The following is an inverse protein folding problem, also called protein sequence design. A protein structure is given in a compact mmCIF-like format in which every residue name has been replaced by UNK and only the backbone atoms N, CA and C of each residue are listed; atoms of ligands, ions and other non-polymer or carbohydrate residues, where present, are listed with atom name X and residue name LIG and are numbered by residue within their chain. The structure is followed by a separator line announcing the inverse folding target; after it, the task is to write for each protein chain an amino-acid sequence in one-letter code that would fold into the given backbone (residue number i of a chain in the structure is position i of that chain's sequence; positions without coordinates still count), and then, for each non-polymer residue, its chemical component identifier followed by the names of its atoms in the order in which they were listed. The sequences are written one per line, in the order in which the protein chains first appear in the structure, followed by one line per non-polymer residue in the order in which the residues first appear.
data_IF_565583733972
#
_entry.id   IF_565583733972
#
_cell.length_a   1.000
_cell.length_b   1.000
_cell.length_c   1.000
_cell.angle_alpha   90.00
_cell.angle_beta   90.00
_cell.angle_gamma   90.00
#
_symmetry.space_group_name_H-M   'P 1'
#
loop_
_entity.id
_entity.type
_entity.pdbx_description
1 polymer ?
#
# COMPACT_ATOMS: atom_id res chain seq x y z
N UNK A 1 -40.68 -7.86 -18.71
CA UNK A 1 -39.72 -8.79 -19.36
C UNK A 1 -39.14 -9.22 -17.93
N UNK A 2 -38.29 -8.22 -17.35
CA UNK A 2 -37.35 -8.65 -15.92
C UNK A 2 -37.56 -9.51 -15.30
N UNK A 3 -38.64 -9.49 -14.69
CA UNK A 3 -39.47 -10.49 -13.85
C UNK A 3 -39.69 -11.58 -14.22
N UNK A 4 -39.70 -12.05 -15.27
CA UNK A 4 -40.46 -13.67 -16.16
C UNK A 4 -38.74 -14.21 -16.38
N UNK A 5 -37.68 -13.19 -17.22
CA UNK A 5 -36.45 -14.07 -17.28
C UNK A 5 -35.77 -14.67 -15.42
N UNK A 6 -36.19 -14.10 -15.28
CA UNK A 6 -35.79 -14.41 -13.53
C UNK A 6 -36.42 -15.06 -13.11
N UNK A 7 -37.53 -15.40 -13.95
CA UNK A 7 -38.24 -17.14 -13.01
C UNK A 7 -37.73 -18.34 -13.81
N UNK A 8 -37.45 -18.31 -15.34
CA UNK A 8 -36.78 -19.51 -15.95
C UNK A 8 -35.47 -19.60 -16.20
N UNK A 9 -35.07 -18.50 -16.00
CA UNK A 9 -32.89 -18.77 -16.11
C UNK A 9 -33.03 -20.09 -14.86
N UNK A 10 -32.11 -21.10 -14.83
CA UNK A 10 -30.76 -21.36 -13.74
C UNK A 10 -30.44 -20.69 -12.85
N UNK A 11 -29.92 -20.74 -11.70
CA UNK A 11 -29.26 -20.12 -10.70
C UNK A 11 -27.70 -19.68 -11.46
N UNK A 12 -27.36 -20.64 -11.94
CA UNK A 12 -26.12 -20.10 -12.43
C UNK A 12 -26.06 -19.31 -13.72
N UNK A 13 -27.08 -19.10 -14.53
CA UNK A 13 -27.19 -18.41 -15.28
C UNK A 13 -27.91 -16.64 -14.98
N UNK A 14 -28.16 -16.66 -14.15
CA UNK A 14 -28.86 -16.09 -13.41
C UNK A 14 -27.19 -15.12 -12.92
N UNK A 15 -26.73 -16.03 -11.96
CA UNK A 15 -25.53 -15.11 -11.87
C UNK A 15 -24.54 -14.34 -12.98
N UNK A 16 -24.28 -15.38 -13.55
CA UNK A 16 -24.10 -14.87 -14.75
C UNK A 16 -24.18 -13.94 -15.61
N UNK A 17 -25.71 -13.69 -15.86
CA UNK A 17 -26.00 -12.08 -16.14
C UNK A 17 -26.12 -10.95 -15.26
N UNK A 18 -26.36 -11.59 -13.97
CA UNK A 18 -25.91 -10.33 -13.10
C UNK A 18 -24.66 -9.93 -13.27
N UNK A 19 -23.71 -10.23 -12.96
CA UNK A 19 -21.94 -10.38 -13.22
C UNK A 19 -21.39 -9.29 -14.44
N UNK A 20 -22.60 -9.70 -15.75
CA UNK A 20 -22.48 -9.35 -16.91
C UNK A 20 -23.31 -7.67 -17.11
N UNK A 21 -24.12 -7.89 -16.21
CA UNK A 21 -24.80 -6.54 -16.06
C UNK A 21 -23.75 -5.68 -15.58
N UNK A 22 -23.67 -5.77 -14.18
CA UNK A 22 -22.42 -5.39 -13.44
C UNK A 22 -21.30 -4.68 -14.14
N UNK A 23 -20.88 -5.59 -14.71
CA UNK A 23 -19.59 -5.14 -15.53
C UNK A 23 -19.52 -4.24 -16.69
N UNK A 24 -21.27 -4.04 -17.06
CA UNK A 24 -21.52 -3.45 -18.57
C UNK A 24 -21.85 -2.27 -18.03
N UNK A 25 -22.50 -1.77 -16.70
CA UNK A 25 -22.60 -0.70 -15.70
C UNK A 25 -21.70 0.03 -15.54
N UNK A 26 -20.52 -0.78 -15.35
CA UNK A 26 -19.11 -0.46 -14.70
C UNK A 26 -18.17 0.30 -16.15
N UNK A 27 -18.18 -0.54 -17.07
CA UNK A 27 -17.91 -0.18 -18.08
C UNK A 27 -18.03 1.07 -18.56
N UNK A 28 -19.82 1.42 -18.51
CA UNK A 28 -20.40 2.72 -18.73
C UNK A 28 -20.03 3.85 -18.23
N UNK A 29 -19.89 3.45 -16.62
CA UNK A 29 -19.38 4.38 -16.01
C UNK A 29 -18.27 5.40 -16.23
N UNK A 30 -16.87 4.04 -16.29
CA UNK A 30 -15.66 4.38 -16.74
C UNK A 30 -15.53 5.30 -18.21
N UNK A 31 -16.82 4.80 -19.44
CA UNK A 31 -16.88 5.22 -20.03
C UNK A 31 -17.45 7.09 -20.48
N UNK A 32 -18.24 7.02 -19.27
CA UNK A 32 -19.07 8.25 -19.31
C UNK A 32 -18.11 9.42 -18.33
N UNK A 33 -17.06 8.76 -17.30
CA UNK A 33 -16.18 9.31 -17.03
C UNK A 33 -15.41 10.31 -17.47
N UNK A 34 -14.76 9.29 -18.19
CA UNK A 34 -13.32 9.56 -19.41
C UNK A 34 -13.97 11.30 -20.21
N UNK A 35 -15.77 10.46 -21.21
CA UNK A 35 -16.21 11.39 -21.59
C UNK A 35 -16.38 13.07 -20.84
N UNK A 36 -16.71 13.21 -19.28
CA UNK A 36 -16.89 14.19 -18.82
C UNK A 36 -15.42 14.86 -18.88
N UNK A 37 -14.24 14.01 -18.36
CA UNK A 37 -13.45 14.48 -18.24
C UNK A 37 -12.56 15.05 -19.42
N UNK A 38 -12.01 14.35 -20.50
CA UNK A 38 -12.46 14.89 -22.12
C UNK A 38 -12.95 16.45 -22.46
N UNK A 39 -14.40 16.60 -21.93
CA UNK A 39 -15.19 17.60 -22.45
C UNK A 39 -14.65 18.77 -21.39
N UNK A 40 -14.23 18.55 -20.20
CA UNK A 40 -13.61 19.28 -18.88
C UNK A 40 -12.19 19.74 -19.38
N UNK A 41 -11.54 19.31 -19.77
CA UNK A 41 -10.03 19.31 -19.87
C UNK A 41 -9.84 20.15 -21.11
N UNK A 42 -10.81 20.46 -22.33
CA UNK A 42 -10.62 21.80 -23.35
C UNK A 42 -11.32 23.27 -22.77
N UNK A 43 -12.54 23.02 -21.61
CA UNK A 43 -12.71 24.25 -20.83
C UNK A 43 -12.19 24.89 -19.50
N UNK A 44 -11.36 24.18 -18.99
CA UNK A 44 -10.98 24.49 -17.81
C UNK A 44 -10.38 25.60 -17.61
N UNK A 45 -10.26 26.39 -17.03
CA UNK A 45 -9.53 27.67 -16.72
C UNK A 45 -8.65 27.05 -16.07
N UNK A 46 -6.87 28.01 -16.62
CA UNK A 46 -5.76 27.77 -15.79
C UNK A 46 -6.17 28.70 -14.13
N UNK A 47 -6.11 27.78 -13.22
CA UNK A 47 -5.91 28.18 -11.84
C UNK A 47 -4.29 29.18 -11.21
N UNK A 48 -4.65 30.47 -11.36
CA UNK A 48 -3.01 30.56 -10.70
C UNK A 48 -2.95 30.09 -9.52
N UNK A 49 -1.70 29.32 -9.41
CA UNK A 49 -0.59 28.26 -8.60
C UNK A 49 -0.12 29.63 -8.15
N UNK A 50 0.27 29.40 -7.04
CA UNK A 50 1.66 30.31 -6.48
C UNK A 50 2.99 29.97 -5.98
N UNK A 51 3.79 30.45 -6.10
CA UNK A 51 5.38 30.03 -6.26
C UNK A 51 5.41 28.74 -5.23
N UNK A 52 4.47 28.82 -3.85
CA UNK A 52 4.72 28.70 -2.46
C UNK A 52 3.77 27.09 -2.24
N UNK A 53 4.31 25.79 -1.81
CA UNK A 53 3.06 24.95 -1.10
C UNK A 53 2.20 25.12 -0.02
N UNK A 54 1.14 26.32 -0.09
CA UNK A 54 0.36 26.74 0.98
C UNK A 54 -0.98 25.71 1.42
N UNK A 55 -1.83 24.77 0.08
CA UNK A 55 -2.70 23.79 0.16
C UNK A 55 -2.47 22.77 -0.67
N UNK A 56 -2.35 21.51 -0.72
CA UNK A 56 -2.18 20.61 -1.01
C UNK A 56 -3.23 19.62 -0.78
N UNK A 57 -3.51 18.68 -2.16
CA UNK A 57 -4.94 17.98 -2.08
C UNK A 57 -4.65 16.75 -2.23
N UNK A 58 -4.57 15.54 -1.24
CA UNK A 58 -4.11 14.08 -1.46
C UNK A 58 -5.39 13.46 -1.80
N UNK A 59 -5.18 12.65 -3.07
CA UNK A 59 -6.32 11.75 -3.62
C UNK A 59 -5.63 10.51 -3.12
N UNK A 60 -6.48 9.88 -1.89
CA UNK A 60 -6.09 8.63 -1.51
C UNK A 60 -6.75 7.13 -2.39
N UNK A 61 -6.09 6.08 -2.82
CA UNK A 61 -5.95 5.24 -3.21
C UNK A 61 -7.75 3.96 -2.98
N UNK A 62 -7.65 4.32 -1.84
CA UNK A 62 -8.91 3.43 -0.75
C UNK A 62 -9.56 5.21 -0.15
N UNK A 63 -10.63 5.65 -0.81
CA UNK A 63 -10.91 6.73 -0.29
C UNK A 63 -12.09 6.16 0.88
N UNK A 64 -12.17 4.87 0.86
CA UNK A 64 -13.60 4.28 1.57
C UNK A 64 -12.81 4.02 3.28
N UNK A 65 -11.68 3.41 2.95
CA UNK A 65 -11.17 2.87 4.57
C UNK A 65 -10.32 3.80 4.98
N UNK A 66 -9.77 4.82 4.93
CA UNK A 66 -8.54 5.80 4.85
C UNK A 66 -7.83 5.28 6.20
N UNK A 67 -6.23 5.07 6.07
CA UNK A 67 -5.78 4.50 7.66
C UNK A 67 -6.22 3.33 7.80
N UNK A 68 -7.30 2.37 7.01
CA UNK A 68 -7.47 1.22 7.39
C UNK A 68 -6.06 -0.18 7.27
N UNK A 69 -5.18 0.20 6.50
CA UNK A 69 -4.39 -0.32 5.68
C UNK A 69 -3.17 0.31 6.24
N UNK A 70 -2.42 0.09 7.25
CA UNK A 70 -0.92 0.73 7.60
C UNK A 70 0.15 0.98 6.36
N UNK A 71 -0.41 0.08 5.18
CA UNK A 71 0.55 1.12 3.83
C UNK A 71 0.06 2.19 2.97
N UNK A 72 -1.77 2.29 3.31
CA UNK A 72 -1.90 3.88 2.91
C UNK A 72 -1.58 4.27 3.43
N UNK A 73 -1.29 4.26 5.10
CA UNK A 73 -0.85 5.31 6.10
C UNK A 73 0.08 5.54 6.23
N UNK A 74 1.37 4.70 5.53
CA UNK A 74 2.71 5.14 5.22
C UNK A 74 2.99 6.00 4.20
N UNK A 75 2.20 5.63 3.04
CA UNK A 75 2.44 6.69 1.88
C UNK A 75 1.65 7.89 1.98
N UNK A 76 0.54 8.60 2.52
CA UNK A 76 0.02 9.48 3.44
C UNK A 76 0.92 10.17 4.04
N UNK A 77 0.97 9.71 5.18
CA UNK A 77 1.99 10.03 6.02
C UNK A 77 3.77 10.43 5.55
N UNK A 78 4.21 9.88 4.65
CA UNK A 78 5.08 10.03 3.92
C UNK A 78 4.83 11.31 2.98
N UNK A 79 4.04 11.37 2.73
CA UNK A 79 3.51 12.86 1.53
C UNK A 79 3.19 14.12 2.42
N UNK A 80 2.90 13.69 3.54
CA UNK A 80 2.41 14.80 4.69
C UNK A 80 4.10 15.53 5.26
N UNK A 81 4.46 14.15 5.68
CA UNK A 81 6.11 14.61 6.22
C UNK A 81 6.78 15.92 4.80
N UNK A 82 7.05 14.97 3.64
CA UNK A 82 7.64 15.79 2.62
C UNK A 82 7.34 16.93 2.30
N UNK A 83 5.85 17.56 2.53
CA UNK A 83 5.15 18.72 1.93
C UNK A 83 5.30 19.49 3.57
N UNK A 84 5.49 19.16 4.60
CA UNK A 84 5.74 19.62 5.50
C UNK A 84 7.99 19.96 5.81
N UNK A 85 7.80 19.51 5.29
CA UNK A 85 9.42 20.14 5.24
C UNK A 85 9.57 21.05 3.97
N UNK A 86 8.57 21.01 3.67
CA UNK A 86 8.51 22.47 2.62
C UNK A 86 7.89 23.94 2.84
N UNK A 87 6.62 23.33 3.41
CA UNK A 87 6.34 24.64 4.42
C UNK A 87 5.55 23.99 5.53
N UNK A 88 5.91 24.14 6.88
CA UNK A 88 5.76 23.29 7.98
C UNK A 88 4.20 23.62 8.19
N UNK A 89 3.68 25.20 7.36
CA UNK A 89 1.83 25.29 8.18
C UNK A 89 1.42 24.77 6.51
N UNK A 90 1.13 23.62 5.42
CA UNK A 90 0.73 23.79 4.24
C UNK A 90 -0.80 23.00 5.08
N UNK A 91 -1.64 23.48 4.53
CA UNK A 91 -2.65 22.91 4.69
C UNK A 91 -3.04 21.97 3.58
N UNK A 92 -3.84 20.83 4.38
CA UNK A 92 -3.85 19.04 3.74
C UNK A 92 -5.23 19.17 3.68
N UNK A 93 -6.00 18.76 2.29
CA UNK A 93 -7.24 18.22 1.83
C UNK A 93 -7.01 16.79 1.96
N UNK A 94 -7.99 16.12 2.08
CA UNK A 94 -7.75 14.61 1.65
C UNK A 94 -9.11 14.67 1.04
N UNK A 95 -9.40 13.72 -0.26
CA UNK A 95 -10.53 13.47 -0.90
C UNK A 95 -10.95 11.94 -0.07
N UNK A 96 -12.22 12.13 0.23
CA UNK A 96 -12.98 10.80 0.87
C UNK A 96 -13.99 10.62 -0.10
N UNK A 97 -15.19 9.21 0.47
CA UNK A 97 -16.26 9.11 -0.13
C UNK A 97 -16.98 8.42 1.33
N UNK A 98 -18.00 9.80 1.71
CA UNK A 98 -18.85 9.83 2.53
C UNK A 98 -18.09 9.87 4.00
N UNK A 99 -19.10 10.26 5.20
CA UNK A 99 -18.84 11.35 5.95
C UNK A 99 -18.19 10.18 7.48
N UNK A 100 -17.92 8.76 7.34
CA UNK A 100 -17.27 8.11 8.50
C UNK A 100 -15.65 8.61 8.89
N UNK A 101 -15.05 9.18 7.93
CA UNK A 101 -13.88 9.61 7.59
C UNK A 101 -13.57 10.69 8.76
N UNK A 102 -14.31 11.86 9.49
CA UNK A 102 -14.53 12.50 9.93
C UNK A 102 -13.64 12.70 11.36
N UNK A 103 -13.50 11.97 12.30
CA UNK A 103 -13.11 11.74 13.32
C UNK A 103 -11.39 11.38 13.25
N UNK A 104 -10.87 10.48 12.20
CA UNK A 104 -9.69 10.17 12.41
C UNK A 104 -8.90 10.74 11.07
N UNK A 105 -9.62 11.46 10.33
CA UNK A 105 -8.53 12.38 9.17
C UNK A 105 -8.82 13.56 10.55
N UNK A 106 -9.82 14.57 10.75
CA UNK A 106 -9.55 15.43 11.59
C UNK A 106 -8.81 15.51 12.91
N UNK A 107 -8.48 14.46 13.09
CA UNK A 107 -7.27 13.59 14.40
C UNK A 107 -6.04 14.13 14.06
N UNK A 108 -6.05 13.87 12.86
CA UNK A 108 -4.61 14.10 11.72
C UNK A 108 -3.86 15.49 10.91
N UNK A 109 -5.20 16.33 11.39
CA UNK A 109 -5.31 17.52 10.98
C UNK A 109 -5.34 17.35 9.30
N UNK A 110 -6.13 16.97 8.53
CA UNK A 110 -6.71 17.16 7.32
C UNK A 110 -8.61 17.71 7.42
N UNK A 111 -8.54 18.39 6.42
CA UNK A 111 -9.85 18.87 5.46
C UNK A 111 -10.32 17.80 5.02
N UNK A 112 -11.53 17.35 4.84
CA UNK A 112 -11.84 16.30 4.17
C UNK A 112 -12.83 16.46 3.33
N UNK A 113 -12.65 16.04 1.94
CA UNK A 113 -13.29 16.47 0.87
C UNK A 113 -14.25 15.30 0.40
N UNK A 114 -15.36 15.72 0.43
CA UNK A 114 -16.37 14.55 0.45
C UNK A 114 -16.83 14.62 -0.81
N UNK A 115 -16.26 14.10 -2.18
CA UNK A 115 -16.60 13.94 -3.80
C UNK A 115 -16.45 13.14 -4.10
N UNK A 116 -15.29 11.98 -3.55
CA UNK A 116 -15.12 10.70 -4.30
C UNK A 116 -16.40 9.96 -5.08
N UNK A 117 -17.21 9.81 -4.01
CA UNK A 117 -18.63 9.01 -4.58
C UNK A 117 -19.52 9.75 -5.12
N UNK A 118 -19.62 10.99 -5.30
CA UNK A 118 -20.15 11.95 -6.56
C UNK A 118 -20.28 11.20 -7.73
N UNK A 119 -21.70 11.05 -8.26
CA UNK A 119 -21.88 10.51 -9.56
C UNK A 119 -21.26 11.55 -10.83
N UNK A 120 -21.10 12.84 -10.49
CA UNK A 120 -20.25 14.28 -11.18
C UNK A 120 -19.12 14.62 -10.57
N UNK A 121 -18.38 13.63 -10.32
CA UNK A 121 -17.30 13.87 -9.96
C UNK A 121 -16.16 14.60 -10.29
N UNK A 122 -16.49 14.61 -11.65
CA UNK A 122 -15.49 15.37 -12.71
C UNK A 122 -15.17 16.97 -12.19
N UNK A 123 -17.12 16.97 -12.55
CA UNK A 123 -17.46 18.59 -12.05
C UNK A 123 -17.04 18.97 -10.94
N UNK A 124 -17.07 18.55 -9.90
CA UNK A 124 -17.53 18.68 -8.22
C UNK A 124 -15.40 18.87 -8.03
N UNK A 125 -14.94 17.99 -8.91
CA UNK A 125 -13.37 18.11 -8.76
C UNK A 125 -12.93 19.81 -9.31
N UNK A 126 -13.47 19.78 -9.97
CA UNK A 126 -13.06 21.40 -11.12
C UNK A 126 -13.52 22.59 -10.23
N UNK A 127 -14.54 22.31 -9.25
CA UNK A 127 -15.52 23.17 -8.53
C UNK A 127 -14.76 23.51 -7.30
N UNK A 128 -13.76 22.51 -6.53
CA UNK A 128 -12.98 22.53 -5.77
C UNK A 128 -11.96 22.84 -6.09
N UNK A 129 -11.35 22.84 -7.11
CA UNK A 129 -9.64 23.20 -7.48
C UNK A 129 -10.51 24.95 -7.73
N UNK A 130 -11.44 25.37 -8.11
CA UNK A 130 -11.47 26.57 -8.31
C UNK A 130 -11.69 27.50 -7.10
N UNK A 131 -12.21 26.67 -5.76
CA UNK A 131 -12.69 27.39 -4.95
C UNK A 131 -11.21 27.70 -3.91
N UNK A 132 -10.79 25.86 -3.96
CA UNK A 132 -9.58 26.15 -2.87
C UNK A 132 -8.72 26.27 -3.09
N UNK A 133 -8.28 26.50 -4.58
CA UNK A 133 -6.91 26.61 -5.39
C UNK A 133 -5.86 25.72 -5.04
N UNK A 134 -5.45 24.93 -4.95
CA UNK A 134 -4.96 23.91 -4.53
C UNK A 134 -3.20 24.22 -5.40
N UNK A 135 -2.00 23.82 -4.64
CA UNK A 135 -1.17 24.48 -5.15
C UNK A 135 -0.46 23.03 -5.66
N UNK A 136 -0.79 21.61 -5.40
CA UNK A 136 -0.58 20.63 -5.76
C UNK A 136 -1.27 19.57 -5.66
N UNK A 137 -1.14 18.97 -6.31
CA UNK A 137 -2.49 17.74 -6.12
C UNK A 137 -1.56 16.47 -6.29
N UNK A 138 -1.70 15.53 -5.16
CA UNK A 138 -1.15 14.03 -4.77
C UNK A 138 -1.79 13.05 -4.93
N UNK A 139 -1.74 11.83 -6.15
CA UNK A 139 -2.59 10.87 -5.82
C UNK A 139 -1.80 9.32 -5.66
N UNK A 140 -2.12 8.65 -4.71
CA UNK A 140 -1.71 7.84 -3.57
C UNK A 140 -1.92 6.50 -4.56
N UNK A 141 -1.50 5.99 -5.76
CA UNK A 141 -2.09 5.15 -6.24
C UNK A 141 -1.64 3.85 -5.74
N UNK A 142 -0.42 3.31 -4.73
CA UNK A 142 -0.49 2.08 -4.24
C UNK A 142 -0.20 0.90 -5.12
N UNK A 143 -1.47 0.21 -4.88
CA UNK A 143 -1.54 -1.38 -6.00
C UNK A 143 -3.21 -1.32 -6.99
N UNK A 144 -3.64 0.16 -6.68
CA UNK A 144 -5.04 0.14 -7.49
C UNK A 144 -4.75 1.05 -8.61
N UNK A 145 -4.01 1.10 -9.13
CA UNK A 145 -4.20 1.98 -10.55
C UNK A 145 -4.42 1.12 -12.04
N UNK A 146 -4.26 -0.10 -12.15
CA UNK A 146 -4.36 -1.08 -13.27
C UNK A 146 -5.50 -1.64 -12.90
N UNK A 147 -6.70 -1.20 -12.03
CA UNK A 147 -8.13 -1.49 -11.46
C UNK A 147 -8.71 -2.85 -11.83
N UNK A 148 -7.50 -3.54 -11.08
CA UNK A 148 -8.02 -5.21 -10.04
C UNK A 148 -8.69 -4.80 -9.50
N UNK A 149 -8.92 -3.96 -9.04
CA UNK A 149 -9.94 -4.08 -7.64
C UNK A 149 -11.38 -3.45 -8.19
N UNK A 150 -11.17 -2.01 -8.87
CA UNK A 150 -12.79 -1.19 -9.22
C UNK A 150 -11.82 -0.08 -9.92
N UNK A 151 -12.23 -0.73 -11.43
CA UNK A 151 -11.93 0.05 -12.63
C UNK A 151 -12.03 1.59 -12.80
N UNK A 152 -13.47 1.86 -11.55
CA UNK A 152 -13.86 3.23 -11.77
C UNK A 152 -12.88 4.26 -10.30
N UNK A 153 -12.32 3.67 -10.22
CA UNK A 153 -11.53 3.89 -8.90
C UNK A 153 -10.04 4.71 -9.41
N UNK A 154 -9.46 3.54 -9.97
CA UNK A 154 -8.27 4.05 -11.10
C UNK A 154 -8.66 4.85 -11.72
N UNK A 155 -9.68 4.96 -12.57
CA UNK A 155 -10.17 5.99 -13.65
C UNK A 155 -10.46 7.64 -13.01
N UNK A 156 -10.79 7.56 -11.53
CA UNK A 156 -11.27 8.81 -11.09
C UNK A 156 -9.67 9.18 -10.39
N UNK A 157 -8.38 8.05 -9.81
CA UNK A 157 -7.63 8.60 -9.46
C UNK A 157 -6.61 9.09 -10.64
N UNK A 158 -6.64 8.21 -12.03
CA UNK A 158 -6.09 9.18 -13.17
C UNK A 158 -6.60 10.49 -13.36
N UNK A 159 -7.77 10.89 -13.20
CA UNK A 159 -8.84 11.67 -13.81
C UNK A 159 -8.57 12.76 -12.83
N UNK A 160 -7.72 12.94 -11.68
CA UNK A 160 -7.79 13.59 -10.68
C UNK A 160 -6.60 14.46 -10.55
N UNK A 161 -5.29 13.36 -11.27
CA UNK A 161 -4.20 14.13 -11.80
C UNK A 161 -3.83 14.77 -13.40
N UNK A 162 -4.71 14.14 -14.43
CA UNK A 162 -5.01 14.85 -15.37
C UNK A 162 -5.72 16.03 -15.70
N UNK A 163 -6.52 16.17 -14.82
CA UNK A 163 -7.20 17.79 -14.54
C UNK A 163 -6.91 18.62 -13.91
N UNK A 164 -6.27 18.45 -13.16
CA UNK A 164 -4.95 19.35 -11.97
C UNK A 164 -4.25 19.56 -13.24
N UNK A 165 -3.83 18.77 -14.06
CA UNK A 165 -2.65 18.90 -15.18
C UNK A 165 -3.17 20.28 -16.29
N UNK A 166 -4.11 19.92 -16.55
CA UNK A 166 -5.20 20.60 -17.73
C UNK A 166 -5.53 21.97 -16.84
N UNK A 167 -5.51 22.29 -15.76
CA UNK A 167 -5.52 23.32 -14.95
C UNK A 167 -4.70 24.06 -14.08
N UNK A 168 -3.49 23.53 -14.78
CA UNK A 168 -2.16 24.25 -14.76
C UNK A 168 -1.38 24.21 -13.13
N UNK A 169 -2.33 22.70 -12.29
CA UNK A 169 -1.91 22.29 -11.50
C UNK A 169 -0.52 21.77 -11.15
N UNK A 170 0.10 21.92 -10.34
CA UNK A 170 1.32 20.95 -10.28
C UNK A 170 0.43 19.30 -9.50
N UNK A 171 0.98 18.64 -10.43
CA UNK A 171 0.80 17.12 -9.33
C UNK A 171 1.67 15.92 -9.78
N UNK A 172 1.31 14.50 -9.00
CA UNK A 172 2.12 14.06 -8.96
C UNK A 172 1.17 12.43 -8.66
N UNK A 173 1.19 11.22 -9.32
CA UNK A 173 1.01 10.12 -9.02
C UNK A 173 2.31 9.37 -8.72
N UNK A 174 2.24 9.22 -7.14
CA UNK A 174 2.97 8.36 -6.47
C UNK A 174 3.53 7.15 -7.09
N UNK A 175 4.56 6.66 -6.61
CA UNK A 175 5.15 4.88 -6.98
C UNK A 175 3.95 3.81 -7.22
N UNK A 176 3.57 3.76 -8.13
CA UNK A 176 2.55 2.67 -8.04
C UNK A 176 2.74 1.22 -8.49
N UNK A 177 2.36 -0.10 -8.10
CA UNK A 177 2.51 -1.02 -9.29
C UNK A 177 1.21 -1.21 -10.04
N UNK A 178 1.73 -2.25 -11.29
CA UNK A 178 0.69 -2.32 -11.94
C UNK A 178 0.86 -4.10 -12.59
N UNK A 179 -1.09 -4.46 -12.74
CA UNK A 179 -0.74 -5.92 -12.49
C UNK A 179 -0.25 -6.29 -14.49
N UNK A 180 -0.60 -7.96 -14.90
CA UNK A 180 -0.45 -8.33 -16.20
C UNK A 180 -1.72 -8.18 -16.59
N UNK A 181 -2.59 -8.24 -16.28
CA UNK A 181 -4.33 -8.29 -16.80
C UNK A 181 -5.20 -6.81 -16.21
N UNK A 182 -4.57 -5.56 -16.31
CA UNK A 182 -5.13 -4.34 -16.74
C UNK A 182 -6.35 -4.44 -16.93
N UNK A 183 -7.28 -3.35 -16.79
CA UNK A 183 -8.80 -3.47 -16.72
C UNK A 183 -8.97 -2.75 -18.29
N UNK A 184 -8.95 -2.86 -19.13
CA UNK A 184 -8.86 -2.42 -20.39
C UNK A 184 -9.04 -1.48 -20.52
N UNK A 185 -10.87 -0.89 -20.05
CA UNK A 185 -11.25 0.43 -20.02
C UNK A 185 -10.22 1.83 -19.50
N UNK A 186 -8.94 1.82 -18.62
CA UNK A 186 -7.92 2.40 -18.68
C UNK A 186 -7.04 2.51 -19.60
N UNK A 187 -6.90 1.85 -20.71
CA UNK A 187 -5.85 2.17 -22.13
C UNK A 187 -5.96 3.50 -22.36
N UNK A 188 -7.18 4.01 -22.64
CA UNK A 188 -7.53 5.13 -23.46
C UNK A 188 -7.46 6.21 -22.47
N UNK A 189 -6.78 6.23 -20.73
CA UNK A 189 -7.01 7.32 -19.90
C UNK A 189 -5.64 7.28 -20.05
N UNK A 190 -4.60 6.33 -19.68
CA UNK A 190 -3.18 6.26 -19.77
C UNK A 190 -2.87 6.69 -21.01
N UNK A 191 -3.23 6.53 -22.39
CA UNK A 191 -2.90 7.44 -23.63
C UNK A 191 -3.06 8.84 -24.23
N UNK A 192 -4.57 9.42 -23.48
CA UNK A 192 -4.95 10.78 -23.43
C UNK A 192 -4.11 11.22 -21.81
N UNK A 193 -3.32 11.03 -20.95
CA UNK A 193 -2.87 11.76 -20.04
C UNK A 193 -2.46 12.82 -20.43
N UNK A 194 -2.87 14.39 -19.80
CA UNK A 194 -2.33 15.47 -19.84
C UNK A 194 -0.69 15.25 -20.19
N UNK A 195 0.10 16.20 -20.94
CA UNK A 195 1.49 16.07 -20.91
C UNK A 195 2.51 16.24 -19.34
N UNK A 196 1.50 17.13 -18.65
CA UNK A 196 1.79 17.63 -17.23
C UNK A 196 1.29 16.77 -16.08
N UNK A 197 0.74 15.56 -16.37
CA UNK A 197 0.80 14.86 -15.44
C UNK A 197 2.26 13.72 -14.89
N UNK A 198 2.46 14.59 -13.80
CA UNK A 198 3.71 13.24 -13.43
C UNK A 198 3.50 11.74 -12.89
N UNK A 199 3.70 10.99 -13.33
CA UNK A 199 3.09 9.38 -13.53
C UNK A 199 4.76 8.43 -13.17
N UNK A 200 4.57 8.14 -11.44
CA UNK A 200 5.55 7.33 -11.03
C UNK A 200 5.52 5.78 -10.90
N UNK A 201 6.37 5.30 -11.11
CA UNK A 201 5.73 3.33 -11.08
C UNK A 201 6.93 2.62 -10.28
N UNK A 202 6.24 2.39 -9.31
CA UNK A 202 7.35 1.84 -8.28
C UNK A 202 8.44 0.63 -8.53
N UNK A 203 8.55 0.30 -9.46
CA UNK A 203 9.04 -1.27 -10.06
C UNK A 203 9.22 -1.21 -11.11
N UNK A 204 10.63 -2.20 -11.72
CA UNK A 204 10.77 -2.31 -13.06
C UNK A 204 9.31 -3.34 -14.16
N UNK A 205 9.06 -4.25 -13.10
CA UNK A 205 8.29 -5.32 -13.20
C UNK A 205 6.79 -4.19 -14.27
N UNK A 206 6.21 -3.59 -12.96
CA UNK A 206 4.92 -2.75 -13.30
C UNK A 206 5.55 -1.56 -14.08
N UNK A 207 6.54 -1.16 -14.52
CA UNK A 207 6.88 0.07 -15.84
C UNK A 207 6.91 -1.19 -17.24
N UNK A 208 7.12 -2.12 -17.37
CA UNK A 208 7.24 -2.85 -18.71
C UNK A 208 5.76 -3.02 -18.30
N UNK A 209 4.99 -3.69 -17.93
CA UNK A 209 3.12 -3.61 -17.72
C UNK A 209 2.77 -2.82 -18.15
N UNK A 210 3.15 -1.70 -18.01
CA UNK A 210 2.72 -0.65 -17.90
C UNK A 210 2.69 0.10 -19.63
N UNK A 211 4.18 -0.05 -19.84
CA UNK A 211 4.66 0.13 -21.19
C UNK A 211 4.02 -0.78 -22.30
N UNK A 212 4.01 -2.16 -22.19
CA UNK A 212 2.97 -2.52 -22.35
C UNK A 212 1.19 -2.36 -22.68
N UNK A 213 0.80 -1.99 -22.15
CA UNK A 213 -0.40 -1.42 -21.78
C UNK A 213 -0.74 -0.04 -22.61
N UNK A 214 0.26 0.76 -22.32
CA UNK A 214 -0.20 1.97 -23.15
C UNK A 214 1.07 2.85 -23.04
N UNK A 215 0.84 4.43 -23.97
CA UNK A 215 2.24 4.90 -24.38
C UNK A 215 2.38 6.16 -23.46
N UNK A 216 2.18 5.41 -22.28
CA UNK A 216 2.04 6.43 -21.06
C UNK A 216 4.02 6.77 -20.31
N UNK A 217 3.95 8.09 -20.31
CA UNK A 217 5.69 8.01 -19.78
C UNK A 217 5.35 8.11 -18.63
N UNK A 218 5.94 6.52 -18.15
CA UNK A 218 6.06 6.76 -16.30
C UNK A 218 7.42 7.26 -16.21
N UNK A 219 7.81 7.81 -14.87
CA UNK A 219 9.17 7.49 -14.58
C UNK A 219 9.52 6.38 -13.62
N UNK A 220 10.70 5.36 -13.37
CA UNK A 220 10.85 4.21 -12.51
C UNK A 220 11.10 4.72 -11.23
N UNK A 221 10.29 4.67 -10.12
CA UNK A 221 10.92 5.44 -8.79
C UNK A 221 10.77 3.90 -8.18
N UNK A 222 10.99 4.26 -6.67
CA UNK A 222 10.84 3.09 -5.76
C UNK A 222 9.24 3.46 -5.01
N UNK A 223 8.84 2.50 -4.34
CA UNK A 223 7.89 2.69 -3.61
C UNK A 223 8.10 4.04 -2.76
N UNK A 224 6.67 4.68 -2.53
CA UNK A 224 6.74 6.03 -1.48
C UNK A 224 7.21 5.77 -0.20
N UNK A 225 6.82 4.97 0.16
CA UNK A 225 6.58 4.52 1.37
C UNK A 225 7.99 4.38 2.39
N UNK A 226 9.10 4.05 1.48
CA UNK A 226 10.72 3.97 1.81
C UNK A 226 11.04 5.47 2.37
N UNK A 227 10.52 6.44 2.04
CA UNK A 227 10.33 7.57 2.49
C UNK A 227 9.67 8.33 3.89
N UNK A 228 8.83 7.43 3.98
CA UNK A 228 8.26 7.48 5.39
C UNK A 228 9.11 7.88 6.68
N UNK A 229 9.55 9.26 7.58
CA UNK A 229 10.18 9.13 8.40
C UNK A 229 9.91 8.35 9.67
N UNK A 230 10.77 7.41 10.35
CA UNK A 230 10.27 6.64 11.40
C UNK A 230 9.71 7.21 12.31
N UNK A 231 8.91 6.93 13.39
CA UNK A 231 8.86 7.42 14.93
C UNK A 231 9.52 6.33 16.07
N UNK A 232 9.52 6.96 16.83
CA UNK A 232 10.20 5.78 17.83
C UNK A 232 8.81 4.62 18.52
N UNK A 233 9.20 3.53 18.70
CA UNK A 233 8.28 2.58 19.39
C UNK A 233 8.28 2.69 20.45
N UNK A 234 6.89 2.55 21.28
CA UNK A 234 6.85 2.70 22.73
C UNK A 234 7.87 1.86 24.02
N UNK A 235 8.08 2.06 24.94
CA UNK A 235 9.19 1.74 25.70
C UNK A 235 9.08 0.22 25.99
N UNK A 236 7.91 -0.04 25.76
CA UNK A 236 7.70 -1.66 26.35
C UNK A 236 8.38 -2.49 24.85
N UNK A 237 7.89 -2.01 24.43
CA UNK A 237 8.66 -2.66 22.81
C UNK A 237 9.88 -2.88 22.88
N UNK A 238 10.39 -1.57 22.75
CA UNK A 238 11.98 -1.34 23.05
C UNK A 238 12.90 -1.98 24.06
N UNK A 239 12.08 -2.04 25.49
CA UNK A 239 13.01 -2.45 26.61
C UNK A 239 12.99 -4.00 26.10
N UNK A 240 12.02 -4.79 25.92
CA UNK A 240 12.08 -6.05 25.78
C UNK A 240 12.41 -6.77 24.48
N UNK A 241 12.94 -5.70 23.51
CA UNK A 241 13.91 -5.89 22.04
C UNK A 241 14.93 -5.96 22.96
N UNK A 242 15.34 -4.97 23.13
CA UNK A 242 16.94 -4.77 24.39
C UNK A 242 17.24 -6.01 25.23
N UNK A 243 16.10 -6.33 26.03
CA UNK A 243 16.73 -7.20 27.07
C UNK A 243 16.46 -8.37 25.97
N UNK A 244 15.63 -9.12 25.18
CA UNK A 244 16.43 -10.43 24.24
C UNK A 244 17.63 -10.25 23.86
N UNK A 245 18.15 -8.96 23.38
CA UNK A 245 19.18 -8.73 22.66
C UNK A 245 20.70 -9.80 23.72
N UNK A 246 20.21 -8.46 25.01
CA UNK A 246 21.11 -8.85 26.23
C UNK A 246 21.42 -10.26 26.68
N UNK A 247 20.09 -11.17 26.44
CA UNK A 247 20.13 -12.39 26.88
C UNK A 247 20.57 -13.32 25.58
N UNK A 248 20.98 -12.97 24.72
CA UNK A 248 21.67 -13.63 23.81
C UNK A 248 20.80 -13.98 22.43
N UNK A 249 19.51 -13.31 22.36
CA UNK A 249 19.13 -13.90 21.40
C UNK A 249 18.73 -12.68 20.04
N UNK A 250 18.33 -13.31 19.01
CA UNK A 250 17.81 -12.43 17.47
C UNK A 250 16.42 -12.14 18.07
N UNK A 251 16.27 -10.58 17.66
CA UNK A 251 14.83 -10.77 17.58
C UNK A 251 14.35 -10.29 16.44
N UNK A 252 13.14 -11.27 15.86
CA UNK A 252 12.73 -11.19 14.63
C UNK A 252 11.78 -11.10 14.50
N UNK A 253 11.27 -10.29 13.58
CA UNK A 253 9.55 -10.06 13.17
C UNK A 253 8.95 -10.96 12.40
N UNK A 254 7.69 -11.33 12.71
CA UNK A 254 6.55 -12.14 11.90
C UNK A 254 5.19 -11.65 11.80
N UNK A 255 4.92 -11.46 10.48
CA UNK A 255 4.01 -11.18 10.00
C UNK A 255 2.86 -12.12 8.90
N UNK A 256 1.84 -12.42 8.96
CA UNK A 256 1.18 -13.44 8.43
C UNK A 256 -0.02 -12.76 8.15
N UNK A 257 -0.88 -13.14 6.72
CA UNK A 257 -1.60 -12.57 6.58
C UNK A 257 -2.81 -13.74 5.86
N UNK A 258 -4.05 -13.71 6.26
CA UNK A 258 -4.72 -14.66 5.69
C UNK A 258 -5.29 -14.47 4.41
N UNK A 259 -5.97 -13.11 3.75
CA UNK A 259 -5.84 -13.62 2.35
C UNK A 259 -4.54 -13.78 1.36
N UNK A 260 -3.46 -14.52 1.83
CA UNK A 260 -2.66 -15.16 1.03
C UNK A 260 -3.24 -16.85 0.70
N UNK A 261 -4.03 -16.97 1.07
CA UNK A 261 -4.91 -18.01 0.77
C UNK A 261 -6.35 -17.85 0.41
N UNK A 262 -6.03 -17.98 -0.89
CA UNK A 262 -7.25 -17.33 -1.72
C UNK A 262 -8.27 -18.44 -1.56
N UNK A 263 -9.57 -18.17 -1.09
CA UNK A 263 -11.13 -19.02 -0.38
C UNK A 263 -10.76 -19.77 0.48
N UNK A 264 -10.11 -19.61 0.88
CA UNK A 264 -9.64 -20.66 2.25
C UNK A 264 -10.96 -20.57 3.31
N UNK A 265 -11.09 -22.15 3.50
CA UNK A 265 -12.36 -22.28 4.62
C UNK A 265 -11.67 -21.89 5.87
N UNK A 266 -12.86 -21.93 7.19
CA UNK A 266 -11.97 -21.73 8.21
C UNK A 266 -11.62 -22.55 8.83
N UNK A 267 -11.66 -24.12 8.38
CA UNK A 267 -10.60 -25.38 8.77
C UNK A 267 -9.17 -24.85 8.17
N UNK A 268 -8.99 -24.86 6.64
CA UNK A 268 -8.14 -24.07 6.40
C UNK A 268 -6.94 -22.56 6.96
N UNK A 269 -7.38 -21.78 7.22
CA UNK A 269 -7.06 -20.77 8.36
C UNK A 269 -6.56 -21.40 9.82
N UNK A 270 -7.15 -22.18 10.30
CA UNK A 270 -7.20 -22.68 10.75
C UNK A 270 -6.00 -23.58 11.46
N UNK A 271 -5.95 -24.58 10.47
CA UNK A 271 -4.44 -25.29 9.78
C UNK A 271 -3.15 -24.32 9.73
N UNK A 272 -3.16 -23.08 8.99
CA UNK A 272 -2.52 -21.96 8.76
C UNK A 272 -1.87 -21.29 10.24
N UNK A 273 -3.03 -21.18 10.42
CA UNK A 273 -2.49 -20.65 12.26
C UNK A 273 -1.65 -21.72 13.14
N UNK A 274 -2.16 -22.55 13.48
CA UNK A 274 -1.16 -23.51 13.94
C UNK A 274 -0.11 -24.22 13.24
N UNK A 275 0.33 -23.95 12.26
CA UNK A 275 1.12 -24.37 11.09
C UNK A 275 1.95 -23.10 11.94
N UNK A 276 2.31 -21.77 11.78
CA UNK A 276 2.47 -20.91 12.08
C UNK A 276 2.75 -20.60 13.41
N UNK A 277 1.80 -21.50 14.36
CA UNK A 277 2.67 -21.47 15.59
C UNK A 277 3.65 -22.30 15.69
N UNK A 278 3.51 -23.74 15.47
CA UNK A 278 3.85 -24.72 15.17
C UNK A 278 5.93 -24.18 14.45
N UNK A 279 5.81 -23.68 13.39
CA UNK A 279 6.86 -23.30 13.01
C UNK A 279 7.80 -22.06 13.92
N UNK A 280 7.39 -21.05 14.30
CA UNK A 280 8.05 -20.26 15.31
C UNK A 280 8.26 -20.63 16.40
N UNK A 281 7.87 -21.76 17.20
CA UNK A 281 8.11 -22.47 18.30
C UNK A 281 9.48 -23.35 17.64
N UNK A 282 8.78 -24.09 16.39
CA UNK A 282 10.67 -24.57 16.00
C UNK A 282 11.34 -24.22 15.80
N UNK A 283 11.28 -23.47 15.33
CA UNK A 283 12.96 -22.46 14.74
C UNK A 283 13.34 -21.64 16.49
N UNK A 284 12.60 -21.12 17.29
CA UNK A 284 12.84 -20.87 18.58
C UNK A 284 13.42 -22.13 19.15
N UNK A 285 13.30 -23.02 19.17
CA UNK A 285 13.91 -24.47 20.22
C UNK A 285 15.65 -24.65 19.08
N UNK A 286 15.57 -24.52 17.95
CA UNK A 286 16.41 -24.23 16.85
C UNK A 286 17.31 -23.59 17.29
N UNK A 287 17.06 -22.43 17.40
CA UNK A 287 18.01 -21.09 17.51
C UNK A 287 18.15 -20.52 18.27
N UNK A 288 18.74 -19.50 18.74
CA UNK A 288 18.58 -18.57 19.69
C UNK A 288 17.55 -17.35 19.23
N UNK A 289 16.43 -17.11 18.86
CA UNK A 289 15.64 -16.15 18.50
C UNK A 289 14.33 -15.95 19.26
N UNK A 290 13.96 -14.55 19.05
CA UNK A 290 12.58 -14.28 20.04
C UNK A 290 11.86 -13.81 18.13
N UNK A 291 10.30 -14.02 18.41
CA UNK A 291 9.62 -13.36 17.15
C UNK A 291 8.62 -12.37 18.15
N UNK A 292 9.07 -11.54 17.36
CA UNK A 292 7.91 -10.16 17.60
C UNK A 292 7.14 -10.48 16.10
N UNK A 293 5.42 -11.06 16.77
CA UNK A 293 4.33 -11.15 15.96
C UNK A 293 3.44 -9.72 15.82
N UNK A 294 3.36 -8.64 14.47
CA UNK A 294 3.19 -7.67 14.42
C UNK A 294 2.09 -7.74 13.30
N UNK A 295 0.88 -7.03 13.64
CA UNK A 295 0.16 -6.58 12.71
C UNK A 295 0.24 -5.42 11.78
N UNK A 296 -0.32 -5.39 10.55
CA UNK A 296 -0.20 -4.15 9.88
C UNK A 296 -1.51 -3.71 9.26
N UNK A 297 -2.82 -4.61 9.18
CA UNK A 297 -4.27 -4.28 8.71
C UNK A 297 -5.21 -4.38 9.71
N UNK A 298 -5.74 -3.42 10.26
CA UNK A 298 -6.51 -3.48 11.48
C UNK A 298 -8.14 -2.72 10.79
N UNK A 299 -8.34 -3.52 9.29
CA UNK A 299 -10.21 -3.44 9.17
C UNK A 299 -10.40 -4.41 9.77
N UNK A 300 -11.72 -4.26 9.79
CA UNK A 300 -12.78 -5.87 10.33
C UNK A 300 -12.56 -6.79 8.94
N UNK A 301 -12.66 -7.76 9.06
CA UNK A 301 -12.79 -8.80 8.76
C UNK A 301 -11.73 -9.41 7.49
N UNK A 302 -10.68 -8.30 6.95
CA UNK A 302 -9.33 -8.88 6.09
C UNK A 302 -8.50 -8.54 6.80
N UNK A 303 -8.40 -7.69 8.38
CA UNK A 303 -6.79 -7.44 9.08
C UNK A 303 -6.24 -8.45 9.24
N UNK A 304 -5.14 -8.70 9.85
CA UNK A 304 -4.35 -9.71 10.21
C UNK A 304 -4.57 -9.94 11.55
N UNK A 305 -5.04 -9.13 12.11
CA UNK A 305 -4.47 -9.02 14.37
C UNK A 305 -5.27 -10.55 14.67
N UNK A 306 -6.44 -10.55 14.34
CA UNK A 306 -7.11 -12.31 14.48
C UNK A 306 -6.60 -13.45 14.42
N UNK A 307 -6.02 -13.59 12.85
CA UNK A 307 -4.97 -14.39 12.90
C UNK A 307 -3.43 -14.48 13.62
N UNK A 308 -3.18 -13.28 13.73
CA UNK A 308 -1.60 -13.17 14.53
C UNK A 308 -1.98 -13.31 16.12
N UNK A 309 -2.71 -13.18 16.43
CA UNK A 309 -2.97 -13.25 17.87
C UNK A 309 -3.40 -14.50 18.07
N UNK A 310 -3.64 -15.36 17.62
CA UNK A 310 -4.29 -16.57 17.13
C UNK A 310 -2.78 -17.50 17.12
N UNK A 311 -1.92 -17.09 16.32
CA UNK A 311 -0.52 -17.52 16.14
C UNK A 311 -0.01 -17.65 17.93
N UNK A 312 -0.31 -16.33 18.36
CA UNK A 312 0.69 -15.65 19.35
C UNK A 312 0.07 -16.36 20.54
N UNK A 313 -1.47 -17.05 20.91
CA UNK A 313 -1.90 -17.54 21.78
C UNK A 313 -1.99 -19.23 21.56
N UNK A 314 -1.54 -19.67 20.60
CA UNK A 314 -0.76 -20.75 20.80
C UNK A 314 0.41 -21.82 21.34
N UNK A 315 1.18 -20.25 21.20
CA UNK A 315 2.46 -20.77 21.52
C UNK A 315 2.53 -21.31 22.91
N UNK A 316 3.22 -22.35 23.27
CA UNK A 316 3.16 -23.08 24.59
C UNK A 316 3.84 -22.60 25.61
N UNK A 317 3.50 -22.19 26.81
CA UNK A 317 3.96 -21.57 28.30
C UNK A 317 4.86 -21.23 27.99
N UNK A 318 6.07 -22.27 28.03
CA UNK A 318 7.67 -22.47 28.24
C UNK A 318 8.36 -21.37 26.75
N UNK A 319 7.24 -21.05 25.85
CA UNK A 319 7.89 -19.74 25.06
C UNK A 319 6.95 -18.58 25.30
N UNK A 320 6.47 -18.12 25.90
CA UNK A 320 5.61 -17.10 26.08
C UNK A 320 6.58 -15.66 26.13
N UNK A 321 7.79 -15.45 26.72
CA UNK A 321 8.67 -14.91 26.46
C UNK A 321 9.25 -14.61 24.94
N UNK A 322 9.59 -16.09 24.38
CA UNK A 322 10.11 -15.88 23.03
C UNK A 322 9.33 -15.52 21.76
N UNK A 323 7.75 -15.70 21.78
CA UNK A 323 6.87 -15.31 20.88
C UNK A 323 6.26 -13.97 21.74
N UNK A 324 6.46 -13.08 21.20
CA UNK A 324 5.45 -12.12 21.48
C UNK A 324 4.56 -11.17 20.72
N UNK A 325 3.33 -11.20 20.86
CA UNK A 325 2.31 -9.91 20.20
C UNK A 325 2.89 -8.46 20.42
N UNK A 326 2.78 -7.87 19.21
CA UNK A 326 2.55 -6.22 19.21
C UNK A 326 1.36 -6.00 19.49
N UNK A 327 0.72 -5.66 20.90
CA UNK A 327 -0.43 -5.00 21.69
C UNK A 327 -0.71 -3.81 20.75
N UNK A 328 -1.57 -4.06 20.61
CA UNK A 328 -2.31 -2.05 20.16
C UNK A 328 -2.56 -1.86 18.95
N UNK A 329 -2.77 -1.00 18.21
CA UNK A 329 -2.68 -0.29 16.53
C UNK A 329 -1.84 0.89 16.79
N UNK A 330 -0.82 0.67 16.16
CA UNK A 330 0.44 1.72 15.83
C UNK A 330 0.26 2.08 14.62
N UNK A 331 0.01 3.32 14.57
CA UNK A 331 0.41 4.03 12.69
C UNK A 331 1.79 3.74 12.07
N UNK A 332 1.49 4.32 10.74
CA UNK A 332 2.83 3.24 10.12
C UNK A 332 4.13 3.71 10.37
N UNK A 333 4.06 5.31 10.65
CA UNK A 333 5.61 5.44 11.62
C UNK A 333 6.11 4.99 12.36
N UNK A 334 5.25 4.64 13.72
CA UNK A 334 5.84 3.53 14.47
C UNK A 334 6.11 2.40 14.34
N UNK A 335 5.19 1.54 13.40
CA UNK A 335 5.75 0.39 12.99
C UNK A 335 6.50 0.54 12.13
N UNK A 336 7.45 1.19 11.25
CA UNK A 336 8.46 1.89 10.95
C UNK A 336 9.71 1.48 11.97
N UNK A 337 9.26 2.62 12.93
CA UNK A 337 10.74 2.59 13.99
C UNK A 337 10.57 1.33 14.55
N UNK A 338 9.74 -0.09 14.69
CA UNK A 338 9.47 -1.27 15.14
C UNK A 338 10.01 -1.89 14.37
N UNK A 339 10.22 -2.21 13.13
CA UNK A 339 10.51 -2.80 12.21
C UNK A 339 12.14 -2.28 12.07
N UNK A 340 12.71 -1.46 12.40
CA UNK A 340 14.03 -0.79 12.32
C UNK A 340 14.76 -1.13 13.34
N UNK A 341 13.91 -2.11 14.59
CA UNK A 341 14.60 -2.04 15.93
C UNK A 341 14.93 -4.24 15.42
N UNK A 342 14.48 -4.59 14.75
CA UNK A 342 14.45 -5.98 14.43
C UNK A 342 16.11 -6.80 13.67
N UNK A 343 15.96 -7.96 13.67
CA UNK A 343 17.43 -8.87 13.05
C UNK A 343 16.93 -9.05 11.87
N UNK A 344 15.59 -8.98 11.67
CA UNK A 344 15.33 -9.40 10.50
C UNK A 344 13.45 -9.97 10.56
N UNK A 345 12.75 -9.99 9.43
CA UNK A 345 11.43 -9.90 9.30
C UNK A 345 10.81 -10.95 7.91
N UNK A 346 10.15 -11.65 8.58
CA UNK A 346 9.23 -12.69 7.87
C UNK A 346 7.45 -11.91 7.22
N UNK A 347 7.50 -11.58 6.37
CA UNK A 347 5.92 -10.61 5.95
C UNK A 347 5.29 -11.44 4.69
N UNK A 348 3.88 -11.24 5.19
CA UNK A 348 2.60 -11.27 4.16
C UNK A 348 2.51 -10.10 3.69
N UNK A 349 2.61 -9.06 4.06
CA UNK A 349 2.71 -7.42 3.88
C UNK A 349 3.50 -6.73 3.21
N UNK A 350 3.63 -6.46 2.12
CA UNK A 350 4.57 -5.20 1.49
C UNK A 350 4.96 -4.42 1.97
N UNK A 351 4.35 -3.51 2.67
CA UNK A 351 4.74 -1.73 3.21
C UNK A 351 5.03 -2.36 4.65
N UNK A 352 4.95 -3.56 5.24
CA UNK A 352 5.97 -4.10 6.29
C UNK A 352 7.03 -4.33 5.98
N UNK A 353 7.41 -5.30 4.87
CA UNK A 353 8.61 -5.54 3.92
C UNK A 353 8.96 -4.02 3.71
N UNK A 354 8.68 -3.46 3.12
CA UNK A 354 9.25 -1.86 2.67
C UNK A 354 9.45 -1.32 4.14
N UNK A 355 9.33 -1.04 5.11
CA UNK A 355 9.41 -0.54 6.29
C UNK A 355 10.77 -1.11 6.82
N UNK A 356 10.82 -2.58 6.80
CA UNK A 356 11.94 -3.06 7.49
C UNK A 356 13.38 -2.83 6.94
N UNK A 357 13.22 -3.11 5.01
CA UNK A 357 14.25 -3.14 4.01
C UNK A 357 14.38 -1.55 4.21
N UNK A 358 13.43 -0.45 4.48
CA UNK A 358 13.80 0.79 4.36
C UNK A 358 14.75 1.18 5.68
N UNK A 359 14.94 0.24 6.65
CA UNK A 359 15.60 0.56 7.80
C UNK A 359 17.05 -0.22 7.92
N UNK A 360 17.03 -1.20 6.46
CA UNK A 360 18.46 -1.92 6.87
C UNK A 360 17.98 -3.35 7.05
N UNK A 361 16.87 -3.71 7.34
CA UNK A 361 16.70 -5.14 7.96
C UNK A 361 16.59 -6.23 6.56
N UNK A 362 16.87 -7.52 6.75
CA UNK A 362 16.53 -8.60 5.71
C UNK A 362 15.29 -8.52 6.20
N UNK A 363 14.45 -9.14 4.84
CA UNK A 363 12.98 -9.30 4.72
C UNK A 363 13.14 -10.56 4.03
N UNK A 364 12.26 -11.45 4.35
CA UNK A 364 11.52 -12.43 3.47
C UNK A 364 9.82 -12.69 3.38
N UNK A 365 9.50 -12.46 2.48
CA UNK A 365 8.29 -12.13 1.74
C UNK A 365 7.80 -13.51 1.44
N UNK A 366 6.33 -13.23 1.67
CA UNK A 366 5.60 -14.53 1.52
C UNK A 366 4.69 -14.01 0.54
N UNK A 367 5.03 -14.93 -0.78
CA UNK A 367 4.50 -13.81 -1.81
C UNK A 367 2.94 -14.02 -1.91
N UNK A 368 2.20 -13.17 -2.75
CA UNK A 368 1.26 -13.46 -3.57
C UNK A 368 0.94 -12.35 -4.71
N UNK A 369 0.29 -12.73 -5.94
CA UNK A 369 -0.12 -11.87 -6.75
C UNK A 369 0.66 -11.35 -7.54
N UNK A 370 2.03 -11.61 -7.50
CA UNK A 370 3.14 -11.08 -8.48
C UNK A 370 3.82 -9.82 -7.99
N UNK A 371 3.36 -9.60 -6.66
CA UNK A 371 3.47 -8.14 -6.12
C UNK A 371 5.11 -8.08 -5.60
N UNK A 372 5.66 -8.93 -5.27
CA UNK A 372 6.77 -8.80 -4.46
C UNK A 372 8.47 -8.52 -5.20
N UNK A 373 8.02 -9.44 -6.85
CA UNK A 373 9.34 -9.26 -7.85
C UNK A 373 9.81 -8.14 -7.69
N UNK A 374 9.40 -7.27 -8.10
CA UNK A 374 9.74 -5.85 -8.58
C UNK A 374 10.46 -5.56 -7.21
N UNK A 375 10.09 -5.40 -5.86
CA UNK A 375 10.50 -5.18 -4.67
C UNK A 375 11.95 -6.04 -4.16
N UNK A 376 12.17 -7.46 -4.80
CA UNK A 376 13.13 -7.76 -4.43
C UNK A 376 13.99 -7.61 -5.66
N UNK A 377 13.87 -7.47 -6.84
CA UNK A 377 14.92 -6.98 -8.03
C UNK A 377 15.64 -5.70 -7.40
N UNK A 378 14.97 -4.21 -6.63
CA UNK A 378 15.58 -3.52 -6.29
C UNK A 378 16.63 -3.72 -5.29
N UNK A 379 16.69 -4.84 -4.66
CA UNK A 379 17.25 -4.92 -3.84
C UNK A 379 18.49 -5.84 -4.02
N UNK A 380 18.34 -6.69 -5.21
CA UNK A 380 19.06 -8.04 -5.65
C UNK A 380 18.71 -9.23 -5.36
N UNK A 381 17.83 -9.13 -4.92
CA UNK A 381 17.09 -11.00 -4.06
C UNK A 381 16.54 -11.05 -5.35
N UNK A 382 16.56 -12.57 -5.05
CA UNK A 382 15.96 -13.28 -6.37
C UNK A 382 14.41 -13.82 -5.36
N UNK A 383 13.71 -13.57 -6.57
CA UNK A 383 12.34 -13.92 -6.51
C UNK A 383 12.51 -15.47 -6.42
N UNK A 384 13.58 -16.26 -6.54
CA UNK A 384 12.88 -17.62 -6.34
C UNK A 384 13.29 -17.94 -4.35
N UNK A 385 13.69 -16.83 -4.09
CA UNK A 385 13.94 -16.69 -2.21
C UNK A 385 12.54 -16.06 -1.65
N UNK A 386 11.46 -15.98 -2.23
CA UNK A 386 10.24 -15.70 -2.11
C UNK A 386 9.33 -16.86 -1.48
N UNK A 387 9.07 -16.69 0.21
CA UNK A 387 8.28 -18.13 0.33
C UNK A 387 6.87 -18.04 -0.21
N UNK A 388 6.86 -18.97 -1.05
CA UNK A 388 5.48 -19.62 -1.33
C UNK A 388 4.63 -20.04 -0.63
N UNK A 389 3.00 -19.53 -0.80
CA UNK A 389 2.26 -20.29 0.58
C UNK A 389 2.09 -21.70 0.46
N UNK A 390 2.23 -22.66 -0.58
CA UNK A 390 2.11 -23.50 -0.66
C UNK A 390 2.97 -24.19 0.59
N UNK A 391 3.76 -23.50 0.90
CA UNK A 391 4.86 -23.99 1.92
C UNK A 391 4.20 -23.80 3.86
N UNK A 392 3.13 -23.74 3.24
CA UNK A 392 2.27 -23.62 4.82
C UNK A 392 1.32 -25.07 4.72
N UNK A 393 1.59 -25.54 3.68
CA UNK A 393 0.58 -26.85 3.64
C UNK A 393 1.52 -28.13 3.51
N UNK A 394 3.02 -28.02 3.97
CA UNK A 394 3.94 -28.96 4.09
C UNK A 394 4.15 -28.75 5.68
N UNK A 395 4.67 -29.89 6.07
CA UNK A 395 4.97 -29.74 7.81
C UNK A 395 6.36 -29.27 7.68
N UNK A 396 7.05 -29.94 6.87
CA UNK A 396 8.73 -28.88 6.53
C UNK A 396 8.42 -27.56 6.39
N UNK A 397 7.90 -27.66 5.35
CA UNK A 397 7.50 -26.16 4.11
C UNK A 397 8.05 -25.33 4.81
N UNK A 398 7.61 -24.21 5.87
CA UNK A 398 7.21 -23.25 6.32
C UNK A 398 9.04 -23.26 7.56
N UNK A 399 8.94 -24.56 8.30
CA UNK A 399 9.88 -24.61 9.26
C UNK A 399 11.47 -24.36 8.61
N UNK A 400 11.75 -24.88 7.61
CA UNK A 400 12.78 -25.00 6.94
C UNK A 400 13.08 -23.65 6.09
N UNK A 401 11.86 -23.00 5.71
CA UNK A 401 12.13 -21.98 5.21
C UNK A 401 12.85 -21.01 5.98
N UNK A 402 11.64 -20.45 7.15
CA UNK A 402 12.04 -19.83 8.73
C UNK A 402 13.45 -19.72 9.18
N UNK A 403 14.40 -21.49 9.27
CA UNK A 403 15.83 -21.52 9.60
C UNK A 403 16.27 -21.14 8.70
N UNK A 404 16.06 -21.15 7.50
CA UNK A 404 17.04 -20.69 6.24
C UNK A 404 17.71 -19.45 6.04
N UNK A 405 16.25 -18.84 6.26
CA UNK A 405 16.30 -17.42 6.80
C UNK A 405 17.15 -16.47 7.93
N UNK A 406 16.63 -17.00 9.42
CA UNK A 406 17.36 -17.03 10.23
C UNK A 406 18.82 -17.35 10.09
N UNK A 407 19.34 -18.21 9.46
CA UNK A 407 20.47 -18.64 9.56
C UNK A 407 21.47 -17.58 8.39
N UNK A 408 20.75 -17.50 7.31
CA UNK A 408 21.10 -16.48 5.79
C UNK A 408 20.82 -14.68 6.59
N UNK A 409 20.16 -13.97 7.50
CA UNK A 409 19.75 -13.22 7.78
C UNK A 409 20.69 -12.20 7.58
N UNK A 410 22.08 -12.24 7.95
CA UNK A 410 23.13 -11.20 7.59
C UNK A 410 23.26 -11.37 6.55
N UNK A 411 23.71 -12.30 5.81
CA UNK A 411 23.79 -12.09 4.27
C UNK A 411 22.96 -11.12 3.37
N UNK A 412 21.84 -11.36 3.56
CA UNK A 412 20.90 -10.60 3.21
C UNK A 412 20.78 -9.41 3.73
N UNK A 413 21.38 -9.13 5.10
CA UNK A 413 20.99 -7.99 5.28
C UNK A 413 22.54 -7.10 4.90
N UNK A 414 23.65 -7.53 4.29
CA UNK A 414 24.10 -6.76 3.72
C UNK A 414 24.19 -6.53 2.34
N UNK A 415 23.55 -7.38 1.85
CA UNK A 415 22.59 -6.90 0.19
C UNK A 415 21.90 -5.75 0.64
N UNK A 416 20.64 -5.92 1.07
CA UNK A 416 20.07 -4.77 1.53
C UNK A 416 20.61 -3.58 1.50
N UNK A 417 21.38 -3.70 2.83
CA UNK A 417 22.45 -2.53 2.99
C UNK A 417 22.97 -1.94 1.54
N UNK A 418 23.79 -2.71 0.81
CA UNK A 418 24.38 -2.11 0.01
C UNK A 418 23.81 -1.42 -1.15
N UNK A 419 22.29 -1.89 -1.52
CA UNK A 419 21.44 -1.37 -2.06
C UNK A 419 20.49 -0.04 -1.76
N UNK A 420 19.98 0.00 -0.75
CA UNK A 420 19.35 1.33 0.46
C UNK A 420 19.43 2.34 0.49
N UNK A 421 20.97 2.88 -0.06
CA UNK A 421 20.58 4.61 -0.39
C UNK A 421 20.32 4.38 -1.84
N UNK A 422 20.27 3.73 -2.84
CA UNK A 422 19.82 4.16 -3.85
C UNK A 422 18.32 4.09 -4.05
N UNK A 423 17.81 3.11 -3.35
CA UNK A 423 16.21 2.63 -2.93
C UNK A 423 15.62 3.92 -2.35
N UNK A 424 16.39 4.59 -1.07
CA UNK A 424 15.71 5.53 -0.78
C UNK A 424 16.10 6.97 -1.21
N UNK A 425 17.23 7.17 -2.08
CA UNK A 425 16.78 7.92 -3.64
C UNK A 425 15.90 7.89 -4.45
N UNK A 426 15.68 6.80 -4.79
CA UNK A 426 14.37 6.21 -5.88
C UNK A 426 13.09 6.87 -5.44
N UNK A 427 13.01 6.45 -3.98
CA UNK A 427 11.72 6.75 -3.30
C UNK A 427 11.66 8.43 -3.10
N UNK A 428 12.64 8.56 -2.97
CA UNK A 428 12.52 10.89 -2.57
C UNK A 428 12.11 11.31 -3.68
N UNK A 429 12.17 10.78 -5.09
CA UNK A 429 12.00 11.38 -6.46
C UNK A 429 10.35 11.18 -6.84
N UNK A 430 9.80 10.50 -5.90
CA UNK A 430 7.98 10.70 -5.81
C UNK A 430 7.84 12.04 -5.25
N UNK A 431 8.75 12.95 -4.46
CA UNK A 431 8.60 14.10 -3.96
C UNK A 431 9.25 15.31 -4.26
N UNK A 432 9.90 14.97 -5.91
CA UNK A 432 10.39 16.11 -6.31
C UNK A 432 9.73 17.35 -6.62
N UNK A 433 8.58 17.28 -6.69
CA UNK A 433 7.13 18.21 -7.12
C UNK A 433 7.29 19.13 -5.95
N UNK A 434 7.13 18.93 -4.87
CA UNK A 434 7.77 19.78 -3.38
C UNK A 434 9.00 20.62 -3.86
N UNK A 435 10.23 20.19 -4.19
CA UNK A 435 10.92 21.35 -4.47
C UNK A 435 10.74 22.02 -5.27
N UNK A 436 10.16 22.12 -6.15
CA UNK A 436 9.77 23.24 -7.26
C UNK A 436 9.10 24.55 -6.51
N UNK A 437 8.66 24.18 -5.21
CA UNK A 437 7.73 25.78 -4.80
C UNK A 437 9.39 26.45 -3.90
N UNK A 438 9.25 27.66 -3.66
CA UNK A 438 9.79 28.35 -2.82
C UNK A 438 9.69 27.65 -1.40
N UNK A 439 10.93 27.47 -0.48
CA UNK A 439 10.65 27.63 0.81
C UNK A 439 10.40 28.26 1.55
N UNK A 440 9.56 28.01 2.70
CA UNK A 440 9.41 28.98 3.71
C UNK A 440 10.76 28.94 4.96
N UNK A 441 11.00 30.23 5.21
CA UNK A 441 11.94 30.27 6.22
C UNK A 441 11.68 29.51 7.78
#
# INVERSE_FOLDING_TARGET
MRKLVKKILPALLRRKLVQYNERRNLDNAVQQLFNDLQELKHSIKPINVGDRLNRLLIVAGDPITLFGSAGDDAMITATVQNARASNPNVEIDILVDGTNFGDSALQRGFVTVDIFGKPDFIQALAQQFAVRKYDCIVVVGADVMDGYYHPLVSAKLLASADLAAAAGIKNVILGFSFNETPHPALAKFYSSLHPGVSLNVRDVVSLERLNAFATAKAALVSDSAFSLVPSEPDEDTISWIARKRAEGYRVMGFNLHPMLFKNADSAQIAAIIRRGAEALEFVADARPVCWLVIPHDYRKDVGDQACLKAITELAPSSQTDRVRYLDGRWPAPVLKGVAGKLDGLVSGRMHLAIAALGKGVPVICIAYQGKFEGLYQHFGLSAAELLSPAKFHTDDGINNALINFVDQADEIREKVGKKLPEILDLSKRNFQVFETFAKQP
#
